data_IF_263281701958
#
_entry.id   IF_263281701958
#
_cell.length_a   1.000
_cell.length_b   1.000
_cell.length_c   1.000
_cell.angle_alpha   90.00
_cell.angle_beta   90.00
_cell.angle_gamma   90.00
#
_symmetry.space_group_name_H-M   'P 1'
#
loop_
_entity.id
_entity.type
_entity.pdbx_description
1 polymer ?
#
# COMPACT_ATOMS: atom_id res chain seq x y z
N UNK A 1 -15.02 24.76 -7.41
CA UNK A 1 -13.91 24.91 -7.20
C UNK A 1 -13.32 26.18 -7.55
N UNK A 2 -12.49 27.41 -7.52
CA UNK A 2 -12.25 28.76 -7.71
C UNK A 2 -11.11 28.46 -9.08
N UNK A 3 -11.53 29.23 -9.83
CA UNK A 3 -10.57 29.29 -10.88
C UNK A 3 -8.91 29.29 -10.66
N UNK A 4 -7.78 28.84 -10.36
CA UNK A 4 -6.25 29.50 -9.83
C UNK A 4 -6.14 30.92 -10.63
N UNK A 5 -5.84 31.59 -9.82
CA UNK A 5 -5.41 33.05 -10.19
C UNK A 5 -4.29 33.07 -11.01
N UNK A 6 -3.36 32.33 -11.01
CA UNK A 6 -2.24 32.17 -12.11
C UNK A 6 -2.61 31.17 -13.34
N UNK A 7 -3.65 30.67 -13.39
CA UNK A 7 -3.68 30.26 -14.93
C UNK A 7 -4.04 31.31 -15.68
N UNK A 8 -3.78 30.91 -16.86
CA UNK A 8 -3.44 32.27 -18.18
C UNK A 8 -4.96 32.02 -18.93
N UNK A 9 -5.67 32.76 -19.25
CA UNK A 9 -5.98 32.85 -20.53
C UNK A 9 -6.39 32.50 -21.64
N UNK A 10 -6.79 32.00 -22.47
CA UNK A 10 -6.29 31.45 -23.76
C UNK A 10 -5.89 29.65 -24.26
N UNK A 11 -5.47 29.72 -24.93
CA UNK A 11 -5.17 28.44 -25.50
C UNK A 11 -3.78 27.81 -25.17
N UNK A 12 -3.06 28.55 -24.39
CA UNK A 12 -2.05 28.04 -23.21
C UNK A 12 -2.27 28.27 -21.57
N UNK A 13 -2.73 27.79 -21.13
CA UNK A 13 -3.01 27.96 -19.25
C UNK A 13 -2.00 28.05 -18.45
N UNK A 14 -1.21 27.48 -18.79
CA UNK A 14 0.52 27.34 -18.51
C UNK A 14 1.18 28.99 -18.69
N UNK A 15 1.32 29.21 -19.77
CA UNK A 15 2.10 30.33 -19.77
C UNK A 15 3.46 29.50 -20.75
N UNK A 16 4.70 30.36 -20.70
CA UNK A 16 6.14 30.34 -21.08
C UNK A 16 6.60 29.05 -20.21
N UNK A 17 7.09 28.09 -20.67
CA UNK A 17 8.09 26.88 -20.08
C UNK A 17 8.80 27.11 -19.10
N UNK A 18 8.27 26.98 -17.80
CA UNK A 18 9.27 27.20 -16.13
C UNK A 18 8.59 28.80 -15.60
N UNK A 19 7.43 28.61 -15.90
CA UNK A 19 6.92 30.39 -15.73
C UNK A 19 5.95 30.04 -14.52
N UNK A 20 5.76 28.14 -14.11
CA UNK A 20 4.82 27.85 -12.87
C UNK A 20 5.78 26.47 -12.37
N UNK A 21 5.09 26.43 -11.21
CA UNK A 21 5.98 25.67 -10.26
C UNK A 21 5.03 23.99 -10.90
N UNK A 22 5.62 23.11 -10.19
CA UNK A 22 4.93 21.56 -10.55
C UNK A 22 3.45 21.97 -10.05
N UNK A 23 3.36 22.09 -8.78
CA UNK A 23 1.97 22.44 -7.62
C UNK A 23 0.99 23.43 -8.32
N UNK A 24 1.41 24.16 -8.75
CA UNK A 24 0.62 25.04 -10.12
C UNK A 24 0.22 24.93 -11.15
N UNK A 25 0.89 23.86 -11.69
CA UNK A 25 0.67 23.04 -12.80
C UNK A 25 -0.63 22.23 -12.41
N UNK A 26 -0.39 21.41 -11.26
CA UNK A 26 -1.33 20.52 -10.96
C UNK A 26 -2.50 20.92 -10.41
N UNK A 27 -2.37 22.08 -10.61
CA UNK A 27 -4.02 23.34 -9.60
C UNK A 27 -4.41 23.43 -11.12
N UNK A 28 -3.99 23.79 -12.11
CA UNK A 28 -4.59 24.11 -13.29
C UNK A 28 -5.11 22.75 -14.01
N UNK A 29 -4.69 21.96 -13.87
CA UNK A 29 -4.65 20.46 -14.32
C UNK A 29 -5.98 19.84 -13.98
N UNK A 30 -5.80 19.87 -12.36
CA UNK A 30 -7.45 19.60 -11.58
C UNK A 30 -8.46 20.80 -11.72
N UNK A 31 -8.06 21.95 -12.16
CA UNK A 31 -9.12 23.18 -12.38
C UNK A 31 -9.79 22.46 -13.85
N UNK A 32 -9.02 22.22 -15.16
CA UNK A 32 -9.93 21.91 -16.30
C UNK A 32 -10.16 20.32 -16.02
N UNK A 33 -10.11 19.31 -15.23
CA UNK A 33 -10.62 18.00 -14.98
C UNK A 33 -11.81 18.48 -14.51
N UNK A 34 -12.26 19.07 -14.08
CA UNK A 34 -13.40 19.52 -13.09
C UNK A 34 -14.18 20.44 -14.31
N UNK A 35 -13.76 21.60 -15.10
CA UNK A 35 -14.32 22.39 -15.45
C UNK A 35 -14.33 22.57 -17.25
N UNK A 36 -13.69 21.87 -17.57
CA UNK A 36 -13.21 21.92 -19.33
C UNK A 36 -13.66 20.69 -19.91
N UNK A 37 -14.81 20.96 -21.13
CA UNK A 37 -15.37 19.67 -21.73
C UNK A 37 -14.29 18.86 -22.09
N UNK A 38 -14.00 17.64 -22.43
CA UNK A 38 -13.12 16.67 -22.57
C UNK A 38 -11.82 16.71 -22.13
N UNK A 39 -11.65 17.80 -21.14
CA UNK A 39 -10.30 17.06 -20.50
C UNK A 39 -10.02 15.79 -19.86
N UNK A 40 -10.84 15.87 -18.91
CA UNK A 40 -11.29 14.42 -18.00
C UNK A 40 -11.19 12.61 -18.77
N UNK A 41 -12.02 13.23 -19.96
CA UNK A 41 -12.04 12.10 -20.54
C UNK A 41 -10.45 11.75 -21.43
N UNK A 42 -10.16 12.79 -21.84
CA UNK A 42 -8.68 13.00 -22.25
C UNK A 42 -7.44 12.29 -21.61
N UNK A 43 -7.53 12.85 -20.32
CA UNK A 43 -6.44 11.90 -19.54
C UNK A 43 -6.71 11.16 -18.44
N UNK A 44 -7.69 10.74 -18.25
CA UNK A 44 -8.26 10.24 -17.10
C UNK A 44 -9.23 9.06 -17.22
N UNK A 45 -8.83 8.09 -16.19
CA UNK A 45 -10.06 6.99 -16.52
C UNK A 45 -11.08 7.11 -15.74
N UNK A 46 -12.36 6.89 -15.80
CA UNK A 46 -14.03 6.90 -14.46
C UNK A 46 -13.18 7.47 -13.18
N UNK A 47 -11.97 6.44 -12.78
CA UNK A 47 -11.94 6.51 -11.54
C UNK A 47 -10.54 7.83 -11.16
N UNK A 48 -10.98 8.09 -12.31
CA UNK A 48 -9.90 9.46 -11.95
C UNK A 48 -8.42 9.11 -11.84
N UNK A 49 -8.03 7.88 -12.27
CA UNK A 49 -6.87 7.54 -12.61
C UNK A 49 -6.08 7.87 -14.48
N UNK A 50 -4.81 8.54 -14.00
CA UNK A 50 -4.22 8.29 -15.25
C UNK A 50 -4.49 7.31 -16.34
N UNK A 51 -4.79 7.82 -17.72
CA UNK A 51 -4.38 6.88 -18.35
C UNK A 51 -3.45 6.27 -18.97
N UNK A 52 -2.28 6.71 -19.11
CA UNK A 52 -1.18 6.43 -19.34
C UNK A 52 0.08 7.51 -18.69
N UNK A 53 1.04 6.96 -17.97
CA UNK A 53 2.39 7.96 -17.41
C UNK A 53 3.05 8.66 -18.40
N UNK A 54 2.90 8.39 -20.03
CA UNK A 54 3.25 8.93 -20.66
C UNK A 54 3.09 10.24 -21.59
N UNK A 55 1.64 10.31 -21.02
CA UNK A 55 0.63 10.91 -21.64
C UNK A 55 0.57 12.59 -20.98
N UNK A 56 0.94 12.99 -21.38
CA UNK A 56 1.39 14.56 -21.24
C UNK A 56 0.24 15.61 -22.04
N UNK A 57 -0.06 16.82 -21.04
CA UNK A 57 -0.88 17.95 -21.91
C UNK A 57 0.13 19.62 -22.01
N UNK A 58 -0.48 19.86 -22.29
CA UNK A 58 0.05 21.39 -22.77
C UNK A 58 1.16 21.62 -21.99
N UNK A 59 1.39 21.53 -21.02
CA UNK A 59 2.30 22.11 -19.44
C UNK A 59 3.97 21.15 -20.13
N UNK A 60 3.33 20.26 -20.80
CA UNK A 60 4.85 19.08 -20.80
C UNK A 60 4.93 18.44 -19.73
N UNK A 61 3.89 18.08 -18.62
CA UNK A 61 4.00 16.94 -17.95
C UNK A 61 2.80 16.08 -17.56
N UNK A 62 2.84 15.51 -17.14
CA UNK A 62 1.88 14.27 -16.99
C UNK A 62 1.06 14.60 -15.92
N UNK A 63 -0.57 14.68 -16.05
CA UNK A 63 -1.53 15.42 -15.25
C UNK A 63 -1.15 14.64 -13.88
N UNK A 64 -1.57 14.82 -12.59
CA UNK A 64 -1.54 14.09 -11.02
C UNK A 64 -2.60 13.12 -11.15
N UNK A 65 -2.69 12.28 -10.27
CA UNK A 65 -3.75 11.37 -9.82
C UNK A 65 -4.87 12.45 -9.23
N UNK A 66 -6.11 11.75 -9.94
CA UNK A 66 -7.21 12.65 -9.14
C UNK A 66 -7.45 11.40 -8.11
N UNK A 67 -8.47 12.17 -7.24
CA UNK A 67 -9.64 11.36 -6.28
C UNK A 67 -11.27 12.34 -5.98
N UNK A 68 -12.14 11.21 -5.87
CA UNK A 68 -13.35 12.01 -5.80
C UNK A 68 -13.90 11.69 -4.52
N UNK A 69 -14.42 12.63 -3.15
CA UNK A 69 -14.37 12.50 -2.20
C UNK A 69 -16.23 11.56 -2.25
N UNK A 70 -16.84 11.68 -3.31
CA UNK A 70 -18.41 11.29 -3.22
C UNK A 70 -18.66 11.45 -5.05
N UNK A 71 -19.72 10.75 -5.62
CA UNK A 71 -19.70 10.85 -6.20
C UNK A 71 -20.29 11.65 -7.75
N UNK A 72 -20.49 12.96 -6.69
CA UNK A 72 -20.37 14.96 -7.32
C UNK A 72 -20.12 15.43 -6.55
N UNK A 73 -18.73 14.68 -5.96
CA UNK A 73 -17.71 15.92 -5.60
C UNK A 73 -16.68 16.11 -6.86
N UNK A 74 -16.48 17.66 -6.36
CA UNK A 74 -14.93 17.76 -7.32
C UNK A 74 -13.89 16.68 -6.98
N UNK A 75 -13.49 16.73 -8.58
CA UNK A 75 -12.00 15.87 -8.78
C UNK A 75 -10.96 16.61 -7.76
N UNK A 76 -9.96 16.44 -6.85
CA UNK A 76 -8.97 16.94 -6.14
C UNK A 76 -7.56 16.21 -6.57
N UNK A 77 -6.46 16.29 -6.06
CA UNK A 77 -5.28 15.78 -6.14
C UNK A 77 -5.65 14.50 -5.42
N UNK A 78 -5.03 13.29 -5.59
CA UNK A 78 -5.03 12.19 -4.66
C UNK A 78 -4.63 12.43 -3.49
N UNK A 79 -3.07 13.14 -3.37
CA UNK A 79 -2.41 13.47 -2.29
C UNK A 79 -3.05 14.10 -1.51
N UNK A 80 -4.30 14.92 -1.87
CA UNK A 80 -4.71 16.14 -1.07
C UNK A 80 -5.94 15.33 -0.87
N UNK A 81 -6.08 14.30 -0.58
CA UNK A 81 -7.71 13.26 0.06
C UNK A 81 -7.36 13.36 1.30
N UNK A 82 -8.07 13.42 2.36
CA UNK A 82 -7.89 13.26 3.90
C UNK A 82 -7.30 12.16 4.36
N UNK A 83 -6.34 12.21 5.24
CA UNK A 83 -6.01 10.86 5.75
C UNK A 83 -6.88 10.04 6.44
N UNK A 84 -6.91 8.89 5.90
CA UNK A 84 -7.84 7.69 6.45
C UNK A 84 -8.15 7.92 8.21
N UNK A 85 -9.30 7.74 8.36
CA UNK A 85 -9.32 7.59 10.17
C UNK A 85 -8.20 6.72 10.63
N UNK A 86 -7.54 6.89 11.58
CA UNK A 86 -7.15 5.53 12.52
C UNK A 86 -8.12 4.84 13.01
N UNK A 87 -7.48 3.22 12.78
CA UNK A 87 -8.50 2.01 13.38
C UNK A 87 -8.56 1.84 14.52
N UNK A 88 -9.66 1.84 15.75
CA UNK A 88 -9.43 1.38 17.06
C UNK A 88 -8.95 0.20 17.25
N UNK A 89 -8.17 -0.27 18.04
CA UNK A 89 -7.40 -1.17 18.78
C UNK A 89 -7.78 -1.63 20.35
N UNK A 90 -7.69 -2.92 20.37
CA UNK A 90 -7.79 -3.44 21.56
C UNK A 90 -6.63 -3.60 22.74
N UNK A 91 -5.73 -3.22 22.14
CA UNK A 91 -4.46 -3.06 22.77
C UNK A 91 -4.07 -1.29 22.84
N UNK A 92 -3.50 -1.02 24.39
CA UNK A 92 -2.92 0.13 24.37
C UNK A 92 -2.10 0.55 23.32
N UNK A 93 -1.35 -0.21 23.57
CA UNK A 93 -0.07 0.01 22.22
C UNK A 93 0.11 -1.44 21.92
N UNK A 94 1.25 -1.81 20.57
CA UNK A 94 1.84 -2.56 20.47
C UNK A 94 2.87 -3.42 21.13
N UNK A 95 2.74 -4.67 21.00
CA UNK A 95 3.25 -5.76 22.01
C UNK A 95 4.30 -6.48 21.24
N UNK A 96 5.80 -5.84 21.49
CA UNK A 96 6.71 -6.59 21.32
C UNK A 96 7.67 -7.86 21.80
N UNK A 97 7.31 -8.34 20.66
CA UNK A 97 8.44 -9.99 21.35
C UNK A 97 9.87 -10.27 20.54
N UNK A 98 10.38 -11.08 21.47
CA UNK A 98 11.57 -11.27 20.86
C UNK A 98 12.08 -12.47 20.04
N UNK A 99 12.92 -12.96 19.58
CA UNK A 99 13.25 -13.70 18.89
C UNK A 99 13.49 -15.06 20.20
N UNK A 100 13.75 -14.95 20.96
CA UNK A 100 13.87 -15.99 22.04
C UNK A 100 12.30 -16.57 22.65
N UNK A 101 11.34 -15.83 22.23
CA UNK A 101 10.56 -16.79 22.43
C UNK A 101 9.51 -17.63 21.14
N UNK A 102 10.49 -17.99 19.92
CA UNK A 102 9.78 -19.15 19.77
C UNK A 102 11.06 -20.53 19.48
N UNK A 103 9.95 -21.18 19.81
CA UNK A 103 9.88 -22.21 20.60
C UNK A 103 10.34 -23.31 19.90
N UNK A 104 10.80 -23.36 18.19
CA UNK A 104 11.54 -24.06 17.78
C UNK A 104 12.25 -24.30 17.13
N UNK A 105 13.44 -24.07 16.76
CA UNK A 105 14.77 -24.05 16.32
C UNK A 105 14.36 -24.05 14.83
N UNK A 106 13.45 -25.15 14.24
CA UNK A 106 13.56 -25.14 12.65
C UNK A 106 12.56 -23.76 12.20
N UNK A 107 11.50 -23.41 12.62
CA UNK A 107 11.20 -21.83 12.64
C UNK A 107 11.93 -20.54 12.80
N UNK A 108 12.58 -20.52 13.86
CA UNK A 108 13.75 -19.78 13.96
C UNK A 108 14.68 -19.45 13.00
N UNK A 109 15.09 -20.81 12.37
CA UNK A 109 15.58 -21.12 10.88
C UNK A 109 15.40 -20.23 9.79
N UNK A 110 13.83 -20.64 9.82
CA UNK A 110 13.11 -19.95 8.78
C UNK A 110 12.85 -18.00 8.96
N UNK A 111 12.61 -17.94 10.35
CA UNK A 111 12.66 -16.24 10.09
C UNK A 111 14.23 -16.11 10.08
N UNK A 112 15.04 -16.24 10.55
CA UNK A 112 16.54 -16.04 9.87
C UNK A 112 16.44 -15.82 8.23
N UNK A 113 16.43 -16.94 7.77
CA UNK A 113 16.70 -16.97 6.32
C UNK A 113 15.52 -15.54 5.60
N UNK A 114 14.54 -15.64 6.23
CA UNK A 114 13.78 -14.17 5.77
C UNK A 114 14.16 -12.98 5.79
N UNK A 115 14.42 -12.76 7.34
CA UNK A 115 15.58 -11.13 7.56
C UNK A 115 16.62 -11.36 6.65
N UNK A 116 17.31 -12.52 6.73
CA UNK A 116 18.70 -12.01 5.67
C UNK A 116 18.48 -11.75 4.39
N UNK A 117 17.37 -12.16 3.98
CA UNK A 117 16.99 -12.16 2.16
C UNK A 117 16.04 -10.71 2.35
N UNK A 118 15.83 -10.53 3.05
CA UNK A 118 14.83 -9.00 3.07
C UNK A 118 16.18 -7.86 3.60
N UNK A 119 17.43 -7.90 4.39
CA UNK A 119 18.07 -7.18 4.59
C UNK A 119 18.88 -7.12 3.12
N UNK A 120 19.29 -7.90 2.53
CA UNK A 120 19.91 -8.51 1.31
C UNK A 120 19.27 -7.47 0.08
N UNK A 121 17.98 -7.73 -0.04
CA UNK A 121 17.26 -6.87 -1.26
C UNK A 121 17.27 -5.47 -0.88
N UNK A 122 16.65 -5.16 0.72
CA UNK A 122 16.76 -3.68 1.12
C UNK A 122 18.18 -2.88 0.88
N UNK A 123 19.56 -3.78 1.26
CA UNK A 123 20.66 -3.34 0.82
C UNK A 123 20.85 -3.14 -0.50
N UNK A 124 20.39 -3.94 -1.49
CA UNK A 124 20.36 -3.82 -2.84
C UNK A 124 20.12 -2.83 -3.89
N UNK A 125 18.81 -2.17 -3.09
CA UNK A 125 17.90 -1.36 -3.44
C UNK A 125 18.31 0.27 -3.44
N UNK A 126 18.89 0.14 -1.88
CA UNK A 126 19.55 1.44 -1.55
C UNK A 126 20.61 1.84 -2.75
N UNK A 127 21.57 0.80 -2.67
CA UNK A 127 22.71 0.58 -3.79
C UNK A 127 22.31 1.47 -5.21
N UNK A 128 21.47 0.51 -5.90
CA UNK A 128 20.76 1.26 -6.79
C UNK A 128 20.48 1.98 -7.15
N UNK A 129 19.45 2.57 -5.67
CA UNK A 129 18.41 3.79 -5.73
C UNK A 129 19.98 4.94 -5.94
N UNK A 130 20.59 4.75 -5.36
CA UNK A 130 22.23 6.18 -5.38
C UNK A 130 22.50 6.21 -6.67
N UNK A 131 22.73 4.49 -7.63
CA UNK A 131 23.37 4.76 -8.78
C UNK A 131 22.39 5.38 -9.79
N UNK A 132 21.28 5.42 -9.88
CA UNK A 132 19.93 5.93 -10.79
C UNK A 132 20.08 7.68 -10.05
N UNK A 133 20.05 7.76 -9.33
CA UNK A 133 20.60 9.28 -8.70
C UNK A 133 21.59 9.81 -9.38
N UNK A 134 22.67 9.12 -8.94
CA UNK A 134 23.93 9.85 -9.66
C UNK A 134 23.90 10.07 -11.28
N UNK A 135 23.06 8.84 -11.86
CA UNK A 135 22.99 8.94 -13.24
C UNK A 135 22.01 10.01 -13.97
N UNK A 136 20.89 10.12 -12.80
CA UNK A 136 20.56 11.25 -14.15
C UNK A 136 20.73 12.49 -13.32
N UNK A 137 21.88 13.13 -12.20
CA UNK A 137 22.45 13.84 -12.08
C UNK A 137 23.63 14.00 -13.39
N UNK A 138 24.17 13.13 -13.54
CA UNK A 138 25.39 12.94 -14.72
C UNK A 138 24.82 12.89 -16.30
N UNK A 139 23.83 12.77 -16.31
CA UNK A 139 22.54 12.79 -17.70
C UNK A 139 22.34 14.47 -17.72
N UNK A 140 21.86 15.08 -16.41
CA UNK A 140 21.36 16.44 -16.47
C UNK A 140 22.15 17.56 -16.63
N UNK A 141 23.70 16.98 -16.86
CA UNK A 141 25.13 17.73 -16.61
C UNK A 141 25.62 17.78 -17.99
N UNK A 142 25.42 16.86 -18.76
CA UNK A 142 26.47 16.13 -20.17
C UNK A 142 25.58 16.41 -20.68
N UNK A 143 24.19 15.47 -20.67
CA UNK A 143 23.52 15.15 -21.82
C UNK A 143 24.12 14.39 -23.04
N UNK A 144 24.87 13.49 -22.89
CA UNK A 144 26.11 12.42 -24.04
C UNK A 144 25.43 11.62 -24.09
N UNK A 145 25.30 10.55 -25.11
CA UNK A 145 24.74 9.23 -25.65
C UNK A 145 25.22 8.48 -24.82
N UNK A 146 26.23 8.67 -23.65
CA UNK A 146 26.69 7.47 -22.37
C UNK A 146 26.05 7.80 -21.19
N UNK A 147 25.74 9.09 -21.08
CA UNK A 147 25.10 9.65 -19.70
C UNK A 147 23.41 9.13 -20.08
N UNK A 148 22.51 9.32 -20.79
CA UNK A 148 21.43 8.83 -21.43
C UNK A 148 21.52 7.57 -21.51
N UNK A 149 22.54 6.63 -21.91
CA UNK A 149 22.32 5.05 -21.28
C UNK A 149 22.58 4.73 -20.31
N UNK A 150 23.13 5.05 -19.62
CA UNK A 150 23.37 4.98 -17.92
C UNK A 150 22.64 4.94 -17.14
N UNK A 151 21.33 6.28 -17.43
CA UNK A 151 20.62 6.53 -16.94
C UNK A 151 19.19 5.79 -17.35
N UNK A 152 19.06 4.93 -18.49
CA UNK A 152 18.42 3.95 -19.10
C UNK A 152 18.62 2.87 -17.83
N UNK A 153 19.61 2.30 -18.16
CA UNK A 153 19.84 0.91 -17.15
C UNK A 153 19.62 1.36 -15.86
N UNK A 154 20.88 2.09 -14.95
CA UNK A 154 20.17 2.67 -13.82
C UNK A 154 18.58 2.36 -13.57
N UNK A 155 17.94 3.46 -14.18
CA UNK A 155 16.19 3.62 -14.18
C UNK A 155 15.89 1.86 -14.22
N UNK A 156 16.27 1.49 -15.52
CA UNK A 156 15.48 -0.16 -15.57
C UNK A 156 15.66 -1.31 -13.93
N UNK A 157 17.55 -1.21 -13.77
CA UNK A 157 17.90 -2.13 -12.74
C UNK A 157 17.10 -1.81 -11.75
N UNK A 158 17.02 -0.01 -11.35
CA UNK A 158 16.40 0.19 -9.88
C UNK A 158 15.22 -0.06 -10.02
N UNK A 159 14.15 -0.14 -11.10
CA UNK A 159 12.53 -0.90 -11.10
C UNK A 159 12.63 -2.33 -10.89
N UNK A 160 13.37 -3.26 -11.19
CA UNK A 160 13.71 -4.69 -10.55
C UNK A 160 14.48 -4.86 -9.64
N UNK A 161 14.94 -3.94 -9.04
CA UNK A 161 15.60 -3.96 -7.71
C UNK A 161 14.29 -3.79 -6.63
N UNK A 162 13.85 -2.52 -6.83
CA UNK A 162 12.54 -2.01 -5.48
C UNK A 162 11.52 -3.38 -5.64
N UNK A 163 11.37 -3.64 -6.83
CA UNK A 163 10.12 -4.95 -6.84
C UNK A 163 10.38 -6.11 -6.00
N UNK A 164 11.70 -6.31 -6.25
CA UNK A 164 12.45 -7.76 -5.67
C UNK A 164 12.74 -7.45 -4.23
N UNK A 165 13.10 -6.37 -3.94
CA UNK A 165 12.77 -5.18 -2.21
C UNK A 165 11.57 -5.88 -1.76
N UNK A 166 10.19 -4.97 -2.47
CA UNK A 166 9.21 -5.01 -2.33
C UNK A 166 8.58 -6.18 -2.21
N UNK A 167 8.76 -7.41 -2.72
CA UNK A 167 8.44 -8.47 -2.56
C UNK A 167 9.44 -9.57 -1.47
N UNK A 168 10.35 -9.10 -1.06
CA UNK A 168 11.19 -9.69 0.04
C UNK A 168 10.43 -9.25 1.45
N UNK A 169 10.25 -7.80 1.17
CA UNK A 169 9.60 -7.30 2.32
C UNK A 169 8.29 -7.85 2.96
N UNK A 170 7.29 -8.05 2.01
CA UNK A 170 6.05 -9.29 2.28
C UNK A 170 6.09 -9.71 2.65
N UNK A 171 7.27 -10.96 2.20
CA UNK A 171 7.44 -12.46 2.74
C UNK A 171 7.63 -12.46 3.56
N UNK A 172 8.66 -11.39 4.67
CA UNK A 172 9.54 -11.03 5.64
C UNK A 172 8.41 -11.24 6.78
N UNK A 173 7.13 -9.71 6.28
CA UNK A 173 6.53 -10.07 7.11
C UNK A 173 4.76 -11.13 7.46
N UNK A 174 5.27 -11.39 5.90
CA UNK A 174 4.34 -12.65 6.14
C UNK A 174 4.99 -13.83 6.95
N UNK A 175 6.23 -14.48 7.05
CA UNK A 175 6.85 -15.27 7.37
C UNK A 175 6.98 -14.85 9.24
N UNK A 176 6.87 -13.36 9.74
CA UNK A 176 6.91 -13.36 10.84
C UNK A 176 5.48 -13.31 11.61
N UNK A 177 4.73 -13.36 10.97
CA UNK A 177 3.05 -13.34 11.33
C UNK A 177 2.85 -15.10 11.43
N UNK A 178 3.20 -15.53 10.35
CA UNK A 178 2.91 -17.40 10.32
C UNK A 178 3.88 -17.77 11.36
N UNK A 179 5.30 -18.14 10.75
CA UNK A 179 6.33 -18.48 11.68
C UNK A 179 6.52 -18.27 13.16
N UNK A 180 6.21 -17.51 13.22
CA UNK A 180 6.21 -16.86 14.79
C UNK A 180 4.79 -16.16 15.71
N UNK A 181 3.96 -15.54 14.94
CA UNK A 181 2.74 -15.14 15.93
C UNK A 181 1.99 -16.09 15.99
N UNK A 182 1.45 -16.63 14.91
CA UNK A 182 0.09 -17.51 14.82
C UNK A 182 0.86 -18.95 15.65
N UNK A 183 2.13 -19.46 15.59
CA UNK A 183 2.67 -20.39 15.66
C UNK A 183 2.91 -20.58 16.68
N UNK A 184 3.60 -19.65 17.81
CA UNK A 184 3.11 -19.60 19.07
C UNK A 184 1.47 -19.57 19.52
N UNK A 185 0.95 -18.54 19.60
CA UNK A 185 -0.70 -18.58 19.93
C UNK A 185 -1.62 -18.75 19.67
N UNK A 186 -1.46 -19.44 18.17
CA UNK A 186 -2.31 -20.42 17.76
C UNK A 186 -1.94 -21.70 16.67
N UNK A 187 -0.92 -23.11 17.65
CA UNK A 187 -0.89 -23.66 16.76
C UNK A 187 -1.27 -24.59 16.48
N UNK A 188 -2.88 -25.13 16.94
CA UNK A 188 -3.60 -26.02 16.10
C UNK A 188 -4.67 -25.18 15.08
N UNK A 189 -4.02 -23.89 14.61
CA UNK A 189 -5.06 -23.57 13.59
C UNK A 189 -4.51 -23.40 12.47
N UNK A 190 -5.10 -24.01 11.55
CA UNK A 190 -5.24 -24.17 9.86
C UNK A 190 -5.24 -22.79 9.03
N UNK A 191 -4.27 -22.81 7.90
CA UNK A 191 -4.11 -21.23 7.06
C UNK A 191 -5.01 -21.70 5.93
N UNK A 192 -5.73 -20.72 5.68
CA UNK A 192 -6.63 -20.68 4.40
C UNK A 192 -6.39 -20.32 3.46
N UNK A 193 -6.42 -21.15 2.57
CA UNK A 193 -6.27 -20.50 1.12
C UNK A 193 -7.32 -19.24 0.71
N UNK A 194 -6.84 -17.98 -0.12
CA UNK A 194 -7.40 -16.71 -0.60
C UNK A 194 -7.05 -16.85 -2.28
N UNK A 195 -7.74 -16.41 -2.56
CA UNK A 195 -7.94 -16.28 -4.06
C UNK A 195 -8.23 -14.88 -4.51
N UNK A 196 -7.28 -14.18 -3.62
CA UNK A 196 -6.67 -12.42 -3.83
C UNK A 196 -5.90 -12.63 -5.48
N UNK A 197 -6.22 -10.97 -5.79
CA UNK A 197 -5.00 -11.08 -6.96
C UNK A 197 -3.69 -10.88 -6.32
N UNK A 198 -2.74 -11.55 -7.45
CA UNK A 198 -1.16 -11.65 -7.25
C UNK A 198 -0.76 -10.08 -6.69
N UNK A 199 -1.44 -9.29 -7.09
CA UNK A 199 -0.62 -7.70 -5.80
C UNK A 199 -1.25 -7.25 -4.97
N UNK A 200 -1.78 -7.99 -3.94
CA UNK A 200 -2.21 -7.90 -2.82
C UNK A 200 -3.44 -7.52 -2.51
N UNK A 201 -4.10 -6.80 -3.30
CA UNK A 201 -5.27 -5.70 -3.19
C UNK A 201 -6.21 -6.58 -3.10
N UNK A 202 -7.28 -6.18 -2.21
CA UNK A 202 -8.35 -6.47 -1.85
C UNK A 202 -8.37 -7.85 -1.53
N UNK A 203 -7.26 -8.55 -0.10
CA UNK A 203 -7.36 -9.12 0.34
C UNK A 203 -7.25 -9.08 1.51
N UNK A 204 -6.84 -10.01 2.61
CA UNK A 204 -5.87 -9.97 4.18
C UNK A 204 -5.06 -10.41 3.62
N UNK A 205 -3.92 -10.54 4.37
CA UNK A 205 -2.51 -10.94 4.05
C UNK A 205 -2.89 -12.73 4.33
N UNK A 206 -2.93 -13.10 5.88
CA UNK A 206 -3.47 -14.21 6.34
C UNK A 206 -4.86 -14.48 6.61
N UNK A 207 -5.66 -15.26 6.92
CA UNK A 207 -6.68 -16.08 7.06
C UNK A 207 -5.94 -17.46 8.11
N UNK A 208 -6.41 -17.54 9.24
CA UNK A 208 -6.70 -19.14 9.88
C UNK A 208 -7.24 -19.78 10.36
N UNK A 209 -7.96 -20.75 10.52
CA UNK A 209 -9.53 -21.58 11.22
C UNK A 209 -9.01 -21.92 11.90
N UNK A 210 -10.07 -22.25 13.05
CA UNK A 210 -9.73 -23.39 14.23
C UNK A 210 -11.41 -24.35 13.98
N UNK A 211 -11.05 -25.66 14.70
CA UNK A 211 -12.19 -26.63 14.21
C UNK A 211 -13.13 -25.77 15.18
N UNK A 212 -12.91 -25.49 16.55
CA UNK A 212 -14.36 -24.48 17.50
C UNK A 212 -14.61 -23.55 16.69
N UNK A 213 -14.54 -23.32 15.64
CA UNK A 213 -15.31 -21.80 15.10
C UNK A 213 -14.42 -20.44 15.12
N UNK A 214 -13.19 -20.07 16.33
CA UNK A 214 -12.47 -19.50 16.28
C UNK A 214 -11.75 -19.22 14.76
N UNK A 215 -11.08 -17.88 14.51
CA UNK A 215 -10.69 -17.14 13.17
C UNK A 215 -9.49 -16.46 13.69
N UNK A 216 -8.57 -16.05 13.06
CA UNK A 216 -7.46 -14.93 12.81
C UNK A 216 -7.23 -14.89 11.72
N UNK A 217 -7.32 -13.37 11.63
CA UNK A 217 -7.01 -12.70 10.59
C UNK A 217 -5.95 -11.60 10.59
N UNK A 218 -4.78 -11.76 9.72
CA UNK A 218 -3.62 -11.22 10.22
C UNK A 218 -3.39 -10.38 8.71
N UNK A 219 -2.94 -8.93 9.40
CA UNK A 219 -2.26 -8.08 8.31
C UNK A 219 -0.91 -7.74 8.74
N UNK A 220 0.19 -8.38 7.96
CA UNK A 220 1.26 -8.55 8.11
C UNK A 220 2.24 -7.38 7.34
N UNK A 221 2.83 -6.62 8.23
CA UNK A 221 3.66 -5.42 7.58
C UNK A 221 5.48 -6.22 7.75
N UNK A 222 6.21 -5.74 7.41
CA UNK A 222 7.78 -6.23 6.97
C UNK A 222 8.60 -5.53 7.86
N UNK A 223 7.94 -3.88 8.77
CA UNK A 223 9.07 -3.11 10.04
C UNK A 223 7.80 -2.35 10.61
N UNK A 224 8.38 -2.18 11.53
CA UNK A 224 7.71 -1.39 12.49
C UNK A 224 7.23 -0.01 11.87
N UNK A 225 7.71 0.79 11.55
CA UNK A 225 7.55 1.98 10.45
C UNK A 225 6.83 1.78 9.72
N UNK A 226 6.41 0.64 9.46
CA UNK A 226 5.52 0.63 7.86
C UNK A 226 4.33 0.74 8.36
N UNK A 227 3.37 1.95 7.88
CA UNK A 227 2.12 2.64 7.94
C UNK A 227 1.06 1.50 7.46
N UNK A 228 -0.22 1.53 7.98
CA UNK A 228 -1.25 0.39 7.88
C UNK A 228 -1.47 1.40 6.77
N UNK A 229 -1.84 0.13 5.42
CA UNK A 229 -2.78 0.25 4.46
C UNK A 229 -3.92 1.56 4.11
N UNK A 230 -4.26 1.65 3.51
CA UNK A 230 -5.73 2.07 3.49
C UNK A 230 -6.21 2.60 2.04
N UNK A 231 -7.95 2.01 1.66
CA UNK A 231 -8.50 2.60 0.73
C UNK A 231 -9.39 3.34 0.47
N UNK A 232 -10.00 3.55 -0.63
CA UNK A 232 -10.85 4.49 -0.95
C UNK A 232 -12.29 3.24 -1.25
N UNK A 233 -13.28 3.59 -0.25
CA UNK A 233 -14.57 2.79 -0.41
C UNK A 233 -15.31 3.70 -1.97
N UNK A 234 -16.53 2.41 -2.32
CA UNK A 234 -17.17 3.03 -3.62
C UNK A 234 -17.61 4.35 -3.36
N UNK A 235 -18.01 4.75 -1.85
CA UNK A 235 -18.77 6.36 -1.71
C UNK A 235 -17.77 7.31 -1.85
N UNK A 236 -16.29 6.88 -1.86
CA UNK A 236 -15.26 8.18 -2.01
C UNK A 236 -14.63 8.32 -0.62
N UNK A 237 -15.31 7.40 0.58
CA UNK A 237 -14.64 7.58 2.06
C UNK A 237 -12.84 6.80 1.85
N UNK A 238 -12.44 6.92 3.04
CA UNK A 238 -11.15 6.42 2.57
C UNK A 238 -11.32 5.83 4.11
N UNK A 239 -10.64 5.28 4.15
CA UNK A 239 -10.33 3.68 5.49
C UNK A 239 -9.21 3.42 5.35
N UNK A 240 -8.64 2.71 6.64
CA UNK A 240 -7.42 2.03 6.80
C UNK A 240 -7.43 0.46 7.17
N UNK A 241 -6.67 -0.42 6.92
CA UNK A 241 -6.55 -1.87 7.20
C UNK A 241 -7.04 -1.35 8.36
N UNK A 242 -7.38 -2.58 9.30
CA UNK A 242 -7.52 -2.28 10.88
C UNK A 242 -8.65 -2.14 11.10
N UNK A 243 -9.66 -1.34 9.63
CA UNK A 243 -11.03 -0.82 10.64
C UNK A 243 -11.89 -1.13 10.15
N UNK A 244 -13.33 -1.66 10.77
CA UNK A 244 -14.79 -2.45 10.26
C UNK A 244 -14.65 -2.01 9.12
N UNK A 245 -15.19 -0.98 8.90
CA UNK A 245 -15.36 -0.81 7.13
C UNK A 245 -14.71 -1.26 5.98
N UNK A 246 -13.15 -1.38 6.26
CA UNK A 246 -12.36 -1.75 5.42
C UNK A 246 -12.55 -3.44 5.75
N UNK A 247 -12.43 -3.91 6.61
CA UNK A 247 -12.73 -5.53 7.39
C UNK A 247 -14.04 -6.20 6.16
N UNK A 248 -15.34 -5.05 5.80
CA UNK A 248 -16.22 -6.08 5.65
C UNK A 248 -15.71 -5.44 4.18
N UNK A 249 -15.57 -4.38 3.06
CA UNK A 249 -15.06 -4.19 1.80
C UNK A 249 -14.34 -5.66 1.61
N UNK A 250 -13.14 -5.82 2.36
CA UNK A 250 -12.07 -7.10 1.79
C UNK A 250 -13.20 -8.11 2.24
N UNK A 251 -14.45 -8.57 2.77
CA UNK A 251 -15.39 -9.78 2.62
C UNK A 251 -16.33 -9.40 1.77
N UNK A 252 -16.74 -8.40 1.05
CA UNK A 252 -17.01 -8.47 -0.08
C UNK A 252 -16.13 -8.51 -1.30
N UNK A 253 -15.07 -8.47 -1.62
CA UNK A 253 -14.52 -8.89 -2.60
C UNK A 253 -13.74 -10.15 -2.72
N UNK A 254 -13.95 -10.71 -1.40
CA UNK A 254 -13.88 -12.49 -0.87
C UNK A 254 -15.26 -12.92 -1.62
N UNK A 255 -16.51 -12.21 -1.57
CA UNK A 255 -17.51 -12.87 -2.16
C UNK A 255 -17.61 -12.75 -3.25
N UNK A 256 -16.90 -11.57 -3.99
CA UNK A 256 -17.05 -11.62 -5.69
C UNK A 256 -16.27 -12.66 -6.22
N UNK A 257 -14.88 -12.80 -5.32
CA UNK A 257 -13.84 -14.15 -5.82
C UNK A 257 -14.70 -15.21 -5.51
N UNK A 258 -15.92 -15.67 -5.11
CA UNK A 258 -16.34 -17.02 -4.69
C UNK A 258 -15.78 -17.86 -3.20
N UNK A 259 -14.83 -16.65 -2.68
CA UNK A 259 -14.14 -17.84 -1.29
C UNK A 259 -15.18 -18.20 -0.26
N UNK A 260 -16.02 -18.81 -0.25
CA UNK A 260 -17.69 -18.88 0.11
C UNK A 260 -17.01 -19.36 1.51
N UNK A 261 -16.05 -20.04 1.56
CA UNK A 261 -16.10 -21.31 3.18
C UNK A 261 -15.16 -20.89 3.75
N UNK A 262 -14.02 -19.36 3.32
CA UNK A 262 -14.04 -18.34 4.37
C UNK A 262 -14.55 -17.48 4.61
N UNK A 263 -15.26 -16.88 3.95
CA UNK A 263 -16.61 -16.07 4.17
C UNK A 263 -17.30 -16.49 5.77
N UNK A 264 -18.26 -17.66 5.00
CA UNK A 264 -18.84 -18.37 6.33
C UNK A 264 -18.21 -18.07 7.43
N UNK A 265 -17.24 -18.52 7.45
CA UNK A 265 -16.44 -18.67 9.16
C UNK A 265 -16.11 -17.06 9.69
N UNK A 266 -15.54 -16.61 8.48
CA UNK A 266 -15.36 -15.08 9.35
C UNK A 266 -16.76 -14.73 9.50
N UNK A 267 -18.02 -14.49 8.88
CA UNK A 267 -19.54 -14.18 9.54
C UNK A 267 -19.92 -15.30 10.42
N UNK A 268 -19.73 -16.08 10.55
CA UNK A 268 -19.80 -17.00 12.07
C UNK A 268 -19.34 -16.65 12.96
N UNK A 269 -17.48 -16.39 13.12
CA UNK A 269 -16.61 -16.00 14.23
C UNK A 269 -16.93 -14.82 14.46
N UNK A 270 -17.08 -13.97 13.70
CA UNK A 270 -17.69 -12.26 14.25
C UNK A 270 -18.96 -12.68 14.76
N UNK A 271 -20.06 -13.01 14.36
CA UNK A 271 -21.43 -13.12 15.39
C UNK A 271 -20.99 -14.09 16.39
N UNK A 272 -20.19 -14.81 16.72
CA UNK A 272 -20.16 -15.12 17.93
C UNK A 272 -18.93 -14.58 19.16
N UNK A 273 -18.33 -13.78 18.43
CA UNK A 273 -17.20 -12.89 19.22
C UNK A 273 -15.67 -13.86 19.21
N UNK A 274 -15.67 -14.81 18.20
CA UNK A 274 -14.85 -15.24 17.66
C UNK A 274 -13.57 -14.88 17.02
N UNK A 275 -13.66 -14.09 16.53
CA UNK A 275 -12.65 -13.21 15.65
C UNK A 275 -11.88 -12.60 16.26
N UNK A 276 -10.24 -12.84 16.00
CA UNK A 276 -9.41 -11.91 16.01
C UNK A 276 -9.14 -11.17 14.84
N UNK A 277 -8.56 -9.93 14.77
CA UNK A 277 -8.33 -9.21 13.80
C UNK A 277 -6.73 -8.36 14.20
N UNK A 278 -5.81 -8.41 13.80
CA UNK A 278 -4.35 -8.19 13.93
C UNK A 278 -3.24 -7.97 13.44
N UNK A 279 -2.87 -6.57 13.27
CA UNK A 279 -1.73 -6.33 12.46
C UNK A 279 -0.53 -7.03 13.32
N UNK A 280 0.55 -7.45 12.73
CA UNK A 280 1.83 -8.20 12.78
C UNK A 280 2.84 -7.33 12.27
N UNK A 281 4.16 -6.83 13.00
CA UNK A 281 4.68 -6.35 12.45
C UNK A 281 5.95 -6.97 12.32
N UNK A 282 7.25 -7.31 11.50
CA UNK A 282 8.57 -7.84 11.69
C UNK A 282 9.54 -6.58 12.20
N UNK A 283 9.91 -7.10 13.09
CA UNK A 283 11.12 -5.67 13.65
C UNK A 283 12.07 -5.65 12.97
N UNK A 284 12.99 -4.38 12.75
CA UNK A 284 13.87 -4.14 12.20
C UNK A 284 14.96 -4.82 12.69
N UNK A 285 15.49 -5.16 11.59
CA UNK A 285 17.11 -5.81 11.61
C UNK A 285 18.03 -5.56 10.84
N UNK A 286 19.25 -6.07 10.93
CA UNK A 286 20.52 -6.28 9.92
C UNK A 286 20.91 -7.60 9.24
N UNK A 287 19.53 -8.27 9.09
CA UNK A 287 20.03 -9.49 8.56
C UNK A 287 19.84 -10.91 9.39
N UNK A 288 19.42 -10.46 10.54
CA UNK A 288 19.35 -11.50 11.62
C UNK A 288 18.15 -11.78 12.19
N UNK A 289 16.75 -12.16 12.62
CA UNK A 289 16.07 -12.22 13.47
C UNK A 289 15.61 -11.50 14.33
N UNK A 290 15.05 -10.35 14.48
CA UNK A 290 15.03 -9.47 15.66
C UNK A 290 13.77 -9.75 16.46
N UNK A 291 12.78 -10.45 16.06
CA UNK A 291 11.33 -10.63 16.62
C UNK A 291 10.26 -9.75 15.69
N UNK A 292 8.99 -9.65 16.66
CA UNK A 292 7.77 -8.99 16.01
C UNK A 292 6.59 -8.12 16.92
N UNK A 293 6.77 -6.98 16.11
CA UNK A 293 5.71 -6.30 16.99
C UNK A 293 3.93 -6.80 16.70
N UNK A 294 2.69 -6.49 17.72
CA UNK A 294 1.85 -7.04 17.04
C UNK A 294 0.66 -6.06 17.55
N UNK A 295 -0.48 -5.89 17.46
CA UNK A 295 -1.89 -5.48 18.02
C UNK A 295 -2.71 -5.39 17.28
N UNK A 296 -3.75 -5.96 18.36
CA UNK A 296 -5.31 -6.27 17.72
C UNK A 296 -6.02 -5.34 17.34
N UNK A 297 -6.77 -5.75 16.47
CA UNK A 297 -8.03 -3.94 16.14
C UNK A 297 -9.12 -4.75 16.69
N UNK A 298 -10.02 -3.47 17.05
CA UNK A 298 -10.94 -3.85 17.71
C UNK A 298 -11.96 -2.76 16.43
N UNK A 299 -12.56 -4.11 15.80
CA UNK A 299 -13.61 -4.01 14.63
C UNK A 299 -15.63 -3.78 15.48
N UNK A 300 -15.14 -3.75 16.58
CA UNK A 300 -16.62 -3.47 16.81
C UNK A 300 -17.20 -2.24 16.82
N UNK A 301 -16.18 -1.22 16.69
CA UNK A 301 -16.58 0.05 16.18
C UNK A 301 -16.02 0.35 14.55
N UNK A 302 -17.18 1.25 14.69
CA UNK A 302 -17.02 1.67 12.93
C UNK A 302 -15.92 3.29 13.22
N UNK A 303 -15.26 3.34 12.30
CA UNK A 303 -13.54 4.63 11.99
C UNK A 303 -14.65 6.01 11.33
N UNK A 304 -15.95 5.64 10.44
CA UNK A 304 -17.04 6.32 9.51
C UNK A 304 -17.99 6.92 10.58
N UNK A 305 -18.81 8.12 10.32
CA UNK A 305 -19.57 8.58 11.16
C UNK A 305 -21.20 7.50 10.78
#
# INVERSE_FOLDING_TARGET
MQRPDFMREGDNPYGPRGSLTREQIEEIQVYRANHEPGYLEQYYKENGWRKRLSLRDESGFTPPQLAQMSENAPWIRAKDTPAAPEPHFLDDDYISVGPDTVTSKDRLRILEAAADKRHSAVAWDNTVKRWKTEAEIADGLHSTPDSVAQRVEAGATYKESHTAMGRSAEEFGETAAEYHYIAEHYPDFEKQPLLGPKNGNDQFDQVWKHEDGRVVVVEAKSSTETDLGGRTLPDGQRVSQGSREYFFDIMEAMRARGEFDVLEALEEALSKEKLEYVVVKGEKNSGVYSGLQYRRFDISKGTLP
#
